data_IF_413684149272
#
_entry.id   IF_413684149272
#
_cell.length_a   1.000
_cell.length_b   1.000
_cell.length_c   1.000
_cell.angle_alpha   90.00
_cell.angle_beta   90.00
_cell.angle_gamma   90.00
#
_symmetry.space_group_name_H-M   'P 1'
#
loop_
_entity.id
_entity.type
_entity.pdbx_description
1 polymer ?
#
# COMPACT_ATOMS: atom_id res chain seq x y z
N UNK A 1 0.71 -6.87 -40.92
CA UNK A 1 0.59 -8.42 -39.74
C UNK A 1 1.30 -8.00 -38.91
N UNK A 2 3.02 -7.56 -38.83
CA UNK A 2 4.25 -7.59 -38.12
C UNK A 2 3.56 -6.73 -37.17
N UNK A 3 3.07 -5.22 -37.34
CA UNK A 3 2.68 -4.34 -36.79
C UNK A 3 2.09 -4.39 -35.51
N UNK A 4 0.84 -5.05 -35.90
CA UNK A 4 0.33 -5.89 -35.07
C UNK A 4 0.38 -6.49 -33.67
N UNK A 5 1.78 -7.28 -34.03
CA UNK A 5 1.97 -8.56 -33.16
C UNK A 5 2.78 -7.67 -32.07
N UNK A 6 3.96 -6.97 -33.29
CA UNK A 6 4.29 -5.90 -32.12
C UNK A 6 3.63 -5.43 -31.14
N UNK A 7 2.59 -4.65 -31.50
CA UNK A 7 1.65 -4.14 -30.52
C UNK A 7 1.17 -4.75 -29.30
N UNK A 8 0.73 -6.03 -29.49
CA UNK A 8 0.55 -6.79 -28.62
C UNK A 8 1.22 -6.93 -27.51
N UNK A 9 3.08 -7.94 -28.36
CA UNK A 9 3.95 -7.68 -27.22
C UNK A 9 4.65 -6.74 -26.42
N UNK A 10 4.24 -5.57 -27.24
CA UNK A 10 4.90 -4.32 -25.90
C UNK A 10 3.36 -4.05 -25.12
N UNK A 11 1.84 -4.74 -25.04
CA UNK A 11 0.85 -4.10 -24.33
C UNK A 11 1.01 -4.99 -23.17
N UNK A 12 1.59 -6.42 -23.86
CA UNK A 12 1.78 -7.74 -22.58
C UNK A 12 3.35 -7.16 -21.82
N UNK A 13 3.95 -7.12 -22.51
CA UNK A 13 5.03 -6.13 -21.00
C UNK A 13 4.99 -5.17 -20.48
N UNK A 14 3.89 -4.36 -21.23
CA UNK A 14 3.41 -3.23 -20.09
C UNK A 14 2.44 -3.41 -18.78
N UNK A 15 1.99 -4.26 -19.47
CA UNK A 15 1.27 -5.11 -18.31
C UNK A 15 1.37 -5.76 -17.05
N UNK A 16 2.72 -6.21 -17.90
CA UNK A 16 3.78 -7.38 -17.03
C UNK A 16 4.35 -6.52 -16.25
N UNK A 17 5.15 -5.27 -16.21
CA UNK A 17 5.59 -3.87 -15.51
C UNK A 17 4.72 -3.64 -14.11
N UNK A 18 3.43 -3.08 -14.95
CA UNK A 18 2.51 -2.48 -14.26
C UNK A 18 2.25 -3.70 -13.31
N UNK A 19 1.94 -4.50 -13.42
CA UNK A 19 1.63 -5.59 -12.32
C UNK A 19 3.15 -5.97 -11.42
N UNK A 20 3.79 -6.31 -11.85
CA UNK A 20 5.55 -6.53 -10.75
C UNK A 20 5.70 -5.16 -9.95
N UNK A 21 5.18 -4.03 -11.04
CA UNK A 21 5.70 -2.56 -10.09
C UNK A 21 4.59 -2.57 -8.88
N UNK A 22 3.58 -2.27 -8.92
CA UNK A 22 2.00 -2.39 -8.17
C UNK A 22 2.89 -3.39 -7.01
N UNK A 23 3.06 -4.62 -7.15
CA UNK A 23 3.39 -5.81 -6.15
C UNK A 23 4.48 -5.40 -5.82
N UNK A 24 5.33 -5.26 -5.82
CA UNK A 24 6.82 -4.75 -5.67
C UNK A 24 6.58 -3.26 -4.65
N UNK A 25 5.59 -2.22 -4.73
CA UNK A 25 5.40 -1.13 -4.33
C UNK A 25 4.49 -1.31 -3.14
N UNK A 26 3.79 -2.80 -3.49
CA UNK A 26 2.66 -3.04 -2.20
C UNK A 26 3.35 -3.56 -0.78
N UNK A 27 4.41 -4.75 -1.52
CA UNK A 27 5.31 -5.00 -0.16
C UNK A 27 5.94 -3.81 0.35
N UNK A 28 6.43 -3.03 -0.53
CA UNK A 28 7.57 -2.39 0.47
C UNK A 28 6.50 -1.20 1.19
N UNK A 29 5.75 -0.95 0.70
CA UNK A 29 4.22 -0.06 1.61
C UNK A 29 3.65 -0.99 2.90
N UNK A 30 3.69 -2.32 2.69
CA UNK A 30 3.42 -3.12 4.28
C UNK A 30 4.66 -3.21 4.93
N UNK A 31 5.88 -3.20 4.28
CA UNK A 31 7.21 -3.32 5.61
C UNK A 31 7.30 -2.55 6.24
N UNK A 32 6.76 -0.90 5.72
CA UNK A 32 6.69 0.48 6.21
C UNK A 32 5.86 0.39 7.58
N UNK A 33 4.85 -0.40 7.25
CA UNK A 33 3.76 -0.64 8.36
C UNK A 33 4.02 -1.24 9.40
N UNK A 34 4.85 -2.31 9.25
CA UNK A 34 4.87 -3.46 9.81
C UNK A 34 6.61 -2.64 10.74
N UNK A 35 7.18 -2.39 10.24
CA UNK A 35 8.25 -1.19 11.31
C UNK A 35 7.64 -0.27 12.36
N UNK A 36 6.71 0.53 11.51
CA UNK A 36 5.72 1.54 12.59
C UNK A 36 5.42 0.71 13.50
N UNK A 37 4.50 -0.28 13.63
CA UNK A 37 3.84 -1.07 14.34
C UNK A 37 5.05 -1.50 15.52
N UNK A 38 5.91 -2.27 15.13
CA UNK A 38 6.65 -2.87 15.84
C UNK A 38 7.01 -1.59 16.36
N UNK A 39 7.49 -0.46 16.31
CA UNK A 39 8.26 0.83 16.98
C UNK A 39 6.71 0.66 18.55
N UNK A 40 5.82 0.51 17.89
CA UNK A 40 4.43 0.55 18.63
C UNK A 40 4.38 -0.28 20.05
N UNK A 41 4.97 -0.87 19.95
CA UNK A 41 5.10 -2.43 20.74
C UNK A 41 3.33 -3.55 20.02
N UNK A 42 3.31 -2.74 18.79
CA UNK A 42 1.81 -3.72 18.54
C UNK A 42 2.28 -4.68 17.08
N UNK A 43 1.80 -5.46 17.18
CA UNK A 43 1.87 -6.52 15.90
C UNK A 43 0.28 -6.46 14.88
N UNK A 44 0.62 -6.42 13.88
CA UNK A 44 0.48 -6.19 12.36
C UNK A 44 -0.15 -7.56 12.38
N UNK A 45 -1.83 -7.63 12.06
CA UNK A 45 -2.67 -9.08 12.16
C UNK A 45 -3.12 -9.05 10.22
N UNK A 46 -3.55 -8.17 10.18
CA UNK A 46 -3.70 -8.14 8.70
C UNK A 46 -3.54 -6.15 7.93
N UNK A 47 -3.45 -6.20 6.79
CA UNK A 47 -3.37 -4.94 5.79
C UNK A 47 -3.40 -5.23 4.73
N UNK A 48 -4.91 -4.33 4.49
CA UNK A 48 -5.41 -4.07 3.01
C UNK A 48 -5.61 -2.79 2.97
N UNK A 49 -5.12 -2.68 1.47
CA UNK A 49 -5.07 -1.33 0.83
C UNK A 49 -6.16 -0.35 0.66
N UNK A 50 -6.79 0.61 1.10
CA UNK A 50 -8.30 0.66 0.88
C UNK A 50 -8.44 1.01 -0.60
N UNK A 51 -8.79 0.67 -1.67
CA UNK A 51 -8.89 1.27 -2.67
C UNK A 51 -9.83 2.46 -3.17
N UNK A 52 -8.92 3.15 -3.43
CA UNK A 52 -9.57 4.53 -4.57
C UNK A 52 -10.94 5.28 -3.74
N UNK A 53 -10.18 5.88 -2.71
CA UNK A 53 -11.15 7.25 -2.44
C UNK A 53 -10.52 8.27 -3.46
N UNK A 54 -11.15 9.22 -4.46
CA UNK A 54 -10.67 10.25 -4.77
C UNK A 54 -10.11 11.24 -4.08
N UNK A 55 -8.58 10.91 -3.97
CA UNK A 55 -7.75 11.72 -3.32
C UNK A 55 -7.66 13.14 -3.59
N UNK A 56 -9.12 14.04 -3.50
CA UNK A 56 -9.07 15.30 -3.70
C UNK A 56 -8.45 16.15 -2.67
N UNK A 57 -7.00 16.65 -3.16
CA UNK A 57 -6.21 17.37 -2.03
C UNK A 57 -5.08 16.41 -1.46
N UNK A 58 -5.20 15.30 -1.51
CA UNK A 58 -3.94 14.08 -0.79
C UNK A 58 -2.67 13.73 -1.95
N UNK A 59 -1.74 13.70 -1.66
CA UNK A 59 -0.76 13.74 -2.22
C UNK A 59 -0.36 12.73 -3.59
N UNK A 60 0.13 12.94 -4.75
CA UNK A 60 -0.01 11.88 -5.61
C UNK A 60 0.79 10.39 -5.22
N UNK A 61 1.06 10.48 -3.73
CA UNK A 61 2.19 9.47 -3.65
C UNK A 61 1.71 8.98 -2.29
N UNK A 62 0.48 9.62 -2.01
CA UNK A 62 0.10 9.21 -0.60
C UNK A 62 -0.92 7.65 -0.72
N UNK A 63 -1.13 6.76 0.18
CA UNK A 63 -2.22 5.34 0.00
C UNK A 63 -2.82 5.18 1.24
N UNK A 64 -3.93 4.98 1.37
CA UNK A 64 -4.40 4.55 2.51
C UNK A 64 -4.25 2.98 2.55
N UNK A 65 -4.07 2.45 3.92
CA UNK A 65 -4.52 1.30 4.19
C UNK A 65 -4.98 0.97 5.78
N UNK A 66 -6.12 0.11 5.53
CA UNK A 66 -6.47 -0.50 6.48
C UNK A 66 -5.81 -1.41 6.89
N UNK A 67 -5.44 -1.75 8.61
CA UNK A 67 -4.49 -2.31 8.87
C UNK A 67 -5.23 -2.26 10.32
N UNK A 68 -5.27 -4.21 10.68
CA UNK A 68 -5.89 -4.55 12.15
C UNK A 68 -4.35 -4.68 12.73
N UNK A 69 -4.80 -4.58 14.09
CA UNK A 69 -2.91 -4.91 15.10
C UNK A 69 -3.50 -5.24 15.71
N UNK A 70 -2.76 -6.07 16.62
CA UNK A 70 -2.71 -6.22 18.41
C UNK A 70 -2.10 -5.01 19.09
N UNK A 71 -2.48 -4.43 20.21
CA UNK A 71 -1.46 -3.74 21.11
C UNK A 71 -0.86 -4.37 22.03
N UNK A 72 -0.01 -3.59 22.88
CA UNK A 72 0.84 -4.20 23.75
C UNK A 72 0.23 -4.57 24.86
N UNK A 73 -1.15 -4.53 25.18
CA UNK A 73 -2.25 -5.08 25.88
C UNK A 73 -3.21 -6.11 25.29
N UNK A 74 -2.83 -6.98 24.13
CA UNK A 74 -3.44 -7.90 23.76
C UNK A 74 -5.16 -7.34 23.11
N UNK A 75 -5.08 -6.52 22.68
CA UNK A 75 -6.65 -5.75 22.34
C UNK A 75 -6.29 -5.58 21.15
N UNK A 76 -6.79 -5.77 19.99
CA UNK A 76 -7.27 -5.34 18.44
C UNK A 76 -8.18 -4.53 18.76
N UNK A 77 -8.13 -3.49 17.51
CA UNK A 77 -7.88 -2.69 16.83
C UNK A 77 -7.52 -2.83 15.25
N UNK A 78 -8.48 -1.97 14.89
CA UNK A 78 -8.94 -1.85 13.21
C UNK A 78 -8.33 -0.22 13.18
N UNK A 79 -7.63 0.16 12.00
CA UNK A 79 -7.31 1.94 11.74
C UNK A 79 -6.93 2.13 10.29
N UNK A 80 -6.99 3.41 9.72
CA UNK A 80 -5.86 3.87 8.22
C UNK A 80 -5.42 4.52 8.93
N UNK A 81 -4.48 4.09 8.03
CA UNK A 81 -3.15 4.62 7.90
C UNK A 81 -2.83 4.96 6.42
N UNK A 82 -2.11 6.20 6.34
CA UNK A 82 -1.96 6.99 5.53
C UNK A 82 0.12 6.45 5.09
N UNK A 83 0.07 5.98 4.06
CA UNK A 83 1.53 5.72 3.71
C UNK A 83 2.45 6.65 2.69
N UNK A 84 3.04 7.36 2.90
CA UNK A 84 3.70 8.24 2.04
C UNK A 84 5.07 8.27 1.45
N UNK A 85 5.52 8.02 0.69
CA UNK A 85 7.09 8.18 0.37
C UNK A 85 7.98 9.18 0.53
N UNK A 86 7.29 10.21 0.93
CA UNK A 86 7.68 11.87 1.22
C UNK A 86 7.41 11.80 3.00
N UNK A 87 6.03 11.18 3.72
CA UNK A 87 5.50 11.27 4.86
C UNK A 87 6.49 10.07 5.89
N UNK A 88 6.12 9.01 5.20
CA UNK A 88 6.28 7.87 6.26
C UNK A 88 4.71 7.58 6.42
N UNK A 89 4.54 6.77 7.85
CA UNK A 89 3.46 6.08 7.69
C UNK A 89 2.65 7.27 9.41
N UNK A 90 1.44 7.45 8.91
CA UNK A 90 0.55 7.99 9.85
C UNK A 90 -0.82 7.84 9.60
N UNK A 91 -1.57 7.52 11.09
CA UNK A 91 -2.58 7.71 11.66
C UNK A 91 -4.09 8.16 11.07
N UNK A 92 -4.67 7.95 10.41
CA UNK A 92 -6.08 9.07 9.92
C UNK A 92 -7.17 8.72 11.00
N UNK A 93 -7.14 8.17 11.93
CA UNK A 93 -8.24 7.86 13.02
C UNK A 93 -7.68 8.56 14.02
N UNK A 94 -6.75 9.53 14.00
CA UNK A 94 -6.84 10.48 15.21
C UNK A 94 -7.54 11.35 16.02
#
# INVERSE_FOLDING_TARGET
MTEKILMLLLLGLFGYFLVTYLRSRRENDRDRLEAYFRKLNCRMLSCSQEMLTPQFGADRYTRVYSVTYLNAGGRQFTGRFRTSELHGVESLDG
#
